data_IF_896168927635
#
_entry.id   IF_896168927635
#
_cell.length_a   1.000
_cell.length_b   1.000
_cell.length_c   1.000
_cell.angle_alpha   90.00
_cell.angle_beta   90.00
_cell.angle_gamma   90.00
#
_symmetry.space_group_name_H-M   'P 1'
#
loop_
_entity.id
_entity.type
_entity.pdbx_description
1 polymer ?
#
# COMPACT_ATOMS: atom_id res chain seq x y z
N UNK A 1 2.42 11.08 14.12
CA UNK A 1 3.67 10.88 13.19
C UNK A 1 4.18 9.43 12.98
N UNK A 2 4.78 8.80 14.10
CA UNK A 2 5.53 7.74 13.99
C UNK A 2 4.93 6.65 13.70
N UNK A 3 3.61 6.61 14.23
CA UNK A 3 2.72 5.22 13.69
C UNK A 3 2.53 5.05 12.45
N UNK A 4 2.49 6.26 11.55
CA UNK A 4 2.28 6.33 10.18
C UNK A 4 3.25 6.13 9.33
N UNK A 5 4.39 6.46 9.63
CA UNK A 5 5.72 5.97 9.29
C UNK A 5 6.01 5.05 9.24
N UNK A 6 5.93 4.34 10.14
CA UNK A 6 6.05 2.84 10.49
C UNK A 6 5.21 1.89 9.52
N UNK A 7 3.62 2.89 9.49
CA UNK A 7 2.80 1.74 8.32
C UNK A 7 3.00 1.61 6.95
N UNK A 8 3.42 3.00 6.91
CA UNK A 8 4.01 3.51 5.05
C UNK A 8 5.60 2.74 5.04
N UNK A 9 6.20 2.55 6.15
CA UNK A 9 7.35 1.74 6.16
C UNK A 9 7.04 0.14 6.06
N UNK A 10 6.22 -0.39 6.51
CA UNK A 10 5.41 -1.50 6.22
C UNK A 10 4.85 -1.91 5.02
N UNK A 11 4.06 -1.20 5.05
CA UNK A 11 3.36 -1.26 3.73
C UNK A 11 4.70 -1.35 2.34
N UNK A 12 5.83 -0.32 2.36
CA UNK A 12 6.41 -0.63 1.31
C UNK A 12 7.16 -2.53 1.20
N UNK A 13 7.68 -2.49 2.33
CA UNK A 13 8.35 -3.38 2.87
C UNK A 13 7.84 -5.02 2.27
N UNK A 14 6.16 -5.32 2.89
CA UNK A 14 5.02 -5.92 1.67
C UNK A 14 5.00 -5.44 0.72
N UNK A 15 4.88 -4.39 -0.28
CA UNK A 15 4.85 -4.20 -1.31
C UNK A 15 6.12 -4.80 -2.27
N UNK A 16 7.52 -4.54 -1.59
CA UNK A 16 8.82 -4.98 -2.38
C UNK A 16 8.74 -6.51 -2.60
N UNK A 17 8.54 -6.86 -1.10
CA UNK A 17 8.50 -8.27 -1.84
C UNK A 17 7.47 -9.02 -2.54
N UNK A 18 6.57 -8.51 -3.04
CA UNK A 18 5.47 -8.43 -3.87
C UNK A 18 5.75 -7.89 -5.16
N UNK A 19 6.95 -7.29 -4.94
CA UNK A 19 7.62 -6.64 -7.00
C UNK A 19 7.74 -7.92 -7.73
N UNK A 20 8.68 -8.64 -6.75
CA UNK A 20 9.05 -10.03 -7.68
C UNK A 20 7.94 -10.93 -8.21
N UNK A 21 7.10 -11.02 -7.62
CA UNK A 21 5.68 -11.44 -8.30
C UNK A 21 4.75 -10.83 -9.19
N UNK A 22 4.76 -8.86 -8.23
CA UNK A 22 3.98 -8.21 -9.60
C UNK A 22 5.06 -8.05 -11.23
N UNK A 23 6.41 -8.10 -11.08
CA UNK A 23 6.83 -7.66 -11.99
C UNK A 23 6.80 -8.96 -12.95
N UNK A 24 6.34 -10.22 -12.33
CA UNK A 24 6.41 -11.37 -13.60
C UNK A 24 5.63 -10.87 -14.83
N UNK A 25 6.06 -11.41 -15.86
CA UNK A 25 5.09 -11.11 -17.42
C UNK A 25 4.04 -12.27 -17.19
N UNK A 26 3.86 -13.00 -16.26
CA UNK A 26 2.71 -14.19 -16.10
C UNK A 26 1.74 -13.53 -15.43
N UNK A 27 1.92 -12.29 -14.46
CA UNK A 27 0.62 -11.63 -13.72
C UNK A 27 0.16 -10.71 -14.78
N UNK A 28 -1.26 -10.83 -15.02
CA UNK A 28 -2.07 -9.74 -15.91
C UNK A 28 -2.05 -8.35 -15.03
N UNK A 29 -1.92 -6.96 -15.72
CA UNK A 29 -1.74 -5.93 -15.34
C UNK A 29 -3.21 -5.50 -14.42
N UNK A 30 -4.40 -6.10 -15.10
CA UNK A 30 -5.43 -6.36 -14.29
C UNK A 30 -5.72 -6.95 -13.16
N UNK A 31 -4.62 -7.83 -12.65
CA UNK A 31 -4.59 -7.99 -11.44
C UNK A 31 -3.92 -7.50 -10.68
N UNK A 32 -2.67 -6.09 -10.55
CA UNK A 32 -1.77 -5.88 -10.29
C UNK A 32 -3.18 -4.91 -9.11
N UNK A 33 -4.08 -4.32 -9.31
CA UNK A 33 -4.76 -3.53 -8.40
C UNK A 33 -5.56 -4.48 -7.05
N UNK A 34 -5.94 -5.19 -8.43
CA UNK A 34 -6.77 -6.21 -6.88
C UNK A 34 -5.83 -6.92 -5.64
N UNK A 35 -4.98 -7.17 -6.07
CA UNK A 35 -3.35 -7.72 -5.36
C UNK A 35 -3.33 -6.68 -4.35
N UNK A 36 -2.83 -5.66 -5.24
CA UNK A 36 -2.40 -4.57 -4.05
C UNK A 36 -3.77 -3.48 -2.95
N UNK A 37 -5.35 -3.87 -3.30
CA UNK A 37 -6.80 -3.95 -2.19
C UNK A 37 -6.57 -5.38 -1.56
N UNK A 38 -5.87 -6.16 -2.04
CA UNK A 38 -6.06 -7.32 -1.06
C UNK A 38 -5.19 -7.39 -0.23
N UNK A 39 -3.91 -7.18 -0.33
CA UNK A 39 -2.92 -7.41 -0.03
C UNK A 39 -2.09 -6.04 1.10
N UNK A 40 -1.92 -4.72 0.63
CA UNK A 40 -1.25 -3.48 0.67
C UNK A 40 -2.09 -2.69 1.33
N UNK A 41 -3.50 -2.76 0.94
CA UNK A 41 -4.37 -1.52 1.19
C UNK A 41 -5.09 -2.24 2.66
N UNK A 42 -4.98 -2.99 3.27
CA UNK A 42 -5.32 -3.68 4.49
C UNK A 42 -4.12 -3.52 5.65
N UNK A 43 -2.36 -3.69 4.97
CA UNK A 43 -1.64 -3.30 6.05
C UNK A 43 -1.24 -1.84 6.25
N UNK A 44 -1.85 -1.00 5.38
CA UNK A 44 -2.13 0.73 4.91
C UNK A 44 -3.32 0.80 6.25
N UNK A 45 -4.29 0.49 5.58
CA UNK A 45 -5.72 0.44 6.66
C UNK A 45 -4.98 0.15 8.18
N UNK A 46 -4.54 -1.41 8.45
CA UNK A 46 -4.64 -1.25 9.88
C UNK A 46 -4.63 -0.77 10.84
N UNK A 47 -5.52 -0.68 11.62
CA UNK A 47 -5.75 -0.22 12.80
C UNK A 47 -6.13 1.90 12.50
N UNK A 48 -6.28 2.12 11.41
CA UNK A 48 -6.89 3.41 11.11
C UNK A 48 -8.66 3.74 12.22
N UNK A 49 -8.81 2.81 11.64
CA UNK A 49 -10.02 2.53 12.31
C UNK A 49 -10.15 3.48 13.85
N UNK A 50 -8.73 3.57 14.77
CA UNK A 50 -9.22 4.22 15.96
C UNK A 50 -8.61 5.28 15.84
N UNK A 51 -8.00 5.99 14.63
CA UNK A 51 -7.69 7.42 14.80
C UNK A 51 -7.72 8.33 13.80
N UNK A 52 -8.15 9.94 13.81
CA UNK A 52 -8.59 10.89 12.84
C UNK A 52 -7.52 10.28 11.75
N UNK A 53 -8.59 9.99 10.64
CA UNK A 53 -7.90 9.77 9.05
C UNK A 53 -7.91 11.50 8.43
N UNK A 54 -6.77 12.08 9.16
CA UNK A 54 -6.54 13.01 9.06
C UNK A 54 -6.13 13.40 7.34
N UNK A 55 -6.21 14.50 6.48
CA UNK A 55 -5.93 14.62 5.19
C UNK A 55 -4.70 14.46 4.61
N UNK A 56 -3.86 14.11 5.52
CA UNK A 56 -2.47 14.46 5.68
C UNK A 56 -2.44 13.01 5.09
N UNK A 57 -2.62 11.94 6.24
CA UNK A 57 -2.54 10.33 5.76
C UNK A 57 -3.21 10.15 4.78
N UNK A 58 -4.61 10.18 4.30
CA UNK A 58 -5.12 10.37 3.04
C UNK A 58 -4.03 10.68 1.97
N UNK A 59 -3.69 12.22 1.84
CA UNK A 59 -2.63 12.41 1.34
C UNK A 59 -1.35 11.50 0.95
N UNK A 60 -0.54 10.76 1.52
CA UNK A 60 0.53 10.09 2.03
C UNK A 60 -0.21 8.33 1.80
N UNK A 61 -1.09 8.20 1.59
CA UNK A 61 -1.67 7.46 0.85
C UNK A 61 -1.78 6.75 -0.74
N UNK A 62 -2.73 7.84 -0.93
CA UNK A 62 -2.51 7.93 -2.44
C UNK A 62 -1.04 8.25 -3.12
N UNK A 63 -0.21 9.20 -2.72
CA UNK A 63 1.22 9.24 -3.08
C UNK A 63 1.81 8.05 -3.39
N UNK A 64 1.40 6.54 -2.04
CA UNK A 64 2.18 5.67 -2.07
C UNK A 64 1.07 4.77 -3.14
N UNK A 65 0.00 4.82 -3.26
CA UNK A 65 -0.69 4.17 -4.44
C UNK A 65 -0.24 4.23 -5.30
N UNK A 66 -0.12 5.63 -5.71
CA UNK A 66 -0.08 5.69 -7.39
C UNK A 66 1.80 5.52 -7.59
N UNK A 67 2.45 5.43 -6.78
CA UNK A 67 4.12 5.15 -7.09
C UNK A 67 3.95 3.18 -7.18
N UNK A 68 3.33 2.55 -6.15
CA UNK A 68 3.41 0.89 -6.33
C UNK A 68 2.26 1.00 -7.74
N UNK A 69 1.19 1.68 -8.21
CA UNK A 69 0.87 1.09 -9.54
C UNK A 69 0.76 1.58 -10.91
N UNK A 70 2.42 2.06 -10.82
CA UNK A 70 2.73 3.17 -11.54
C UNK A 70 4.04 1.95 -12.22
#
# INVERSE_FOLDING_TARGET
MVEVNSRVSATWSKWRSLTGVLCERKIPEHLKPKIYGAVVRPVAMYGAECWPATKEVETRLSVMETKMLR
#
